data_IF_553880831313
#
_entry.id   IF_553880831313
#
_cell.length_a   1.000
_cell.length_b   1.000
_cell.length_c   1.000
_cell.angle_alpha   90.00
_cell.angle_beta   90.00
_cell.angle_gamma   90.00
#
_symmetry.space_group_name_H-M   'P 1'
#
loop_
_entity.id
_entity.type
_entity.pdbx_description
1 polymer ?
#
# COMPACT_ATOMS: atom_id res chain seq x y z
N UNK A 1 -15.08 9.48 18.08
CA UNK A 1 -14.92 10.61 16.76
C UNK A 1 -15.23 9.89 15.21
N UNK A 2 -16.12 10.37 14.75
CA UNK A 2 -16.66 9.48 13.49
C UNK A 2 -15.49 9.24 12.39
N UNK A 3 -15.58 8.65 11.48
CA UNK A 3 -14.41 8.57 10.15
C UNK A 3 -15.60 9.41 9.13
N UNK A 4 -14.50 10.11 8.58
CA UNK A 4 -15.19 10.51 7.64
C UNK A 4 -14.34 9.37 6.23
N UNK A 5 -15.61 9.04 5.09
CA UNK A 5 -15.47 7.93 4.40
C UNK A 5 -15.87 8.83 2.90
N UNK A 6 -14.60 8.49 2.43
CA UNK A 6 -15.17 9.13 0.48
C UNK A 6 -14.91 8.01 -0.19
N UNK A 7 -16.07 7.86 -1.06
CA UNK A 7 -16.31 7.22 -2.00
C UNK A 7 -15.49 6.71 -3.52
N UNK A 8 -15.21 8.43 -3.66
CA UNK A 8 -14.70 8.55 -5.23
C UNK A 8 -13.54 9.43 -4.92
N UNK A 9 -12.29 9.16 -5.77
CA UNK A 9 -10.94 9.98 -5.71
C UNK A 9 -11.14 11.35 -5.14
N UNK A 10 -10.18 11.63 -4.34
CA UNK A 10 -9.54 12.64 -3.24
C UNK A 10 -8.83 13.84 -4.33
N UNK A 11 -8.82 14.82 -4.19
CA UNK A 11 -8.00 15.59 -5.22
C UNK A 11 -7.60 16.95 -3.99
N UNK A 12 -6.18 16.80 -4.08
CA UNK A 12 -5.61 18.07 -3.34
C UNK A 12 -4.61 18.24 -4.23
N UNK A 13 -4.39 19.16 -4.79
CA UNK A 13 -3.51 20.19 -5.52
C UNK A 13 -2.13 20.36 -4.88
N UNK A 14 -2.29 20.70 -4.17
CA UNK A 14 -1.15 21.08 -3.22
C UNK A 14 -0.96 19.75 -1.96
N UNK A 15 -1.24 18.72 -2.09
CA UNK A 15 -0.68 17.42 -1.95
C UNK A 15 -1.35 17.95 -0.33
N UNK A 16 -0.84 17.11 1.03
CA UNK A 16 -0.83 17.10 2.40
C UNK A 16 -0.06 17.35 3.12
N UNK A 17 -0.43 18.31 4.35
CA UNK A 17 0.27 18.74 4.95
C UNK A 17 0.04 17.93 6.60
N UNK A 18 0.79 16.73 7.21
CA UNK A 18 0.64 15.80 8.00
C UNK A 18 1.16 14.41 7.69
N UNK A 19 0.73 13.38 8.50
CA UNK A 19 1.29 12.42 8.17
C UNK A 19 0.09 11.55 7.79
N UNK A 20 0.35 10.85 6.40
CA UNK A 20 -0.82 9.90 5.88
C UNK A 20 -0.73 8.60 6.70
N UNK A 21 -1.55 8.61 6.88
CA UNK A 21 -1.26 6.22 7.05
C UNK A 21 -2.32 5.63 6.26
N UNK A 22 -1.74 4.59 5.45
CA UNK A 22 -2.02 3.81 4.53
C UNK A 22 -2.51 2.39 5.06
N UNK A 23 -3.27 2.05 4.59
CA UNK A 23 -4.03 0.22 4.87
C UNK A 23 -2.88 -0.49 5.37
N UNK A 24 -2.70 -1.48 6.49
CA UNK A 24 -1.61 -2.29 6.79
C UNK A 24 -2.11 -3.83 6.50
N UNK A 25 -1.17 -5.01 5.85
CA UNK A 25 -1.63 -6.17 5.24
C UNK A 25 -0.60 -6.77 5.60
N UNK A 26 -0.75 -8.23 5.47
CA UNK A 26 0.66 -9.24 5.87
C UNK A 26 0.47 -9.37 4.69
N UNK A 27 1.89 -10.18 3.74
CA UNK A 27 1.33 -10.75 2.36
C UNK A 27 0.57 -11.74 2.18
N UNK A 28 0.15 -12.67 3.35
CA UNK A 28 -0.96 -13.42 3.02
C UNK A 28 -2.29 -13.04 3.29
N UNK A 29 -2.60 -11.72 3.45
CA UNK A 29 -3.75 -11.05 3.63
C UNK A 29 -4.06 -9.37 2.76
N UNK A 30 -3.12 -9.34 1.67
CA UNK A 30 -2.57 -8.37 0.80
C UNK A 30 -4.21 -8.51 -0.15
N UNK A 31 -4.62 -7.98 -0.62
CA UNK A 31 -5.55 -7.99 -1.87
C UNK A 31 -4.60 -7.85 -3.07
N UNK A 32 -5.51 -8.37 -3.90
CA UNK A 32 -4.76 -8.47 -5.37
C UNK A 32 -4.16 -6.79 -5.89
N UNK A 33 -3.16 -7.56 -6.12
CA UNK A 33 -3.03 -5.48 -7.24
C UNK A 33 -3.04 -5.55 -8.36
N UNK A 34 -3.79 -6.63 -8.69
CA UNK A 34 -4.20 -5.74 -9.97
C UNK A 34 -5.68 -4.91 -9.82
N UNK A 35 -6.30 -5.92 -8.69
CA UNK A 35 -7.52 -5.38 -8.26
C UNK A 35 -7.72 -3.50 -7.72
N UNK A 36 -6.27 -3.55 -6.63
CA UNK A 36 -6.12 -2.49 -6.72
C UNK A 36 -6.11 -1.38 -7.29
N UNK A 37 -5.18 -1.65 -8.19
CA UNK A 37 -4.57 -0.55 -9.56
C UNK A 37 -3.11 -0.55 -9.16
N UNK A 38 -2.73 -0.17 -10.31
CA UNK A 38 -1.40 0.33 -10.70
C UNK A 38 -1.54 1.96 -9.37
N UNK A 39 0.06 2.25 -8.87
CA UNK A 39 -0.13 2.97 -8.09
C UNK A 39 -0.18 3.19 -6.63
N UNK A 40 -1.00 2.17 -6.20
CA UNK A 40 -1.80 1.42 -5.14
C UNK A 40 -0.38 1.46 -4.01
N UNK A 41 -0.54 1.89 -2.45
CA UNK A 41 0.54 2.23 -1.58
C UNK A 41 -0.23 1.50 -0.50
N UNK A 42 0.36 0.49 0.32
CA UNK A 42 0.26 0.21 0.87
C UNK A 42 1.54 -0.37 2.30
N UNK A 43 1.18 -0.18 3.74
CA UNK A 43 2.20 -0.96 4.72
C UNK A 43 1.96 -2.51 4.70
N UNK A 44 3.42 -3.38 4.33
CA UNK A 44 2.82 -4.93 4.64
C UNK A 44 4.04 -5.37 5.74
N UNK A 45 3.67 -5.48 6.76
CA UNK A 45 4.03 -6.11 8.35
C UNK A 45 5.20 -7.04 8.05
N UNK A 46 4.95 -7.74 6.77
CA UNK A 46 5.98 -8.74 6.77
C UNK A 46 6.76 -9.08 5.35
N UNK A 47 6.19 -7.74 4.84
CA UNK A 47 6.82 -7.92 3.03
C UNK A 47 8.06 -7.96 2.44
N UNK A 48 8.67 -7.71 3.58
CA UNK A 48 10.05 -7.53 3.17
C UNK A 48 11.30 -8.85 4.04
N UNK A 49 11.11 -10.07 3.11
CA UNK A 49 11.35 -11.50 3.49
C UNK A 49 10.92 -10.97 5.62
N UNK A 50 9.85 -11.23 5.60
CA UNK A 50 9.63 -11.12 7.37
C UNK A 50 9.55 -9.83 8.08
N UNK A 51 9.94 -8.90 7.58
CA UNK A 51 10.39 -7.37 7.94
C UNK A 51 9.07 -6.33 7.42
N UNK A 52 8.70 -5.29 7.92
CA UNK A 52 8.19 -4.30 7.43
C UNK A 52 8.63 -4.07 6.21
N UNK A 53 7.65 -3.12 5.28
CA UNK A 53 7.86 -2.71 4.19
C UNK A 53 6.86 -1.85 4.00
N UNK A 54 7.15 -0.49 3.06
CA UNK A 54 6.00 0.18 2.11
C UNK A 54 5.99 -0.68 0.82
N UNK A 55 5.17 -0.69 0.04
CA UNK A 55 4.49 -1.77 -1.13
C UNK A 55 3.86 -1.05 -2.24
N UNK A 56 4.12 -0.97 -3.36
CA UNK A 56 3.11 -0.48 -4.41
C UNK A 56 2.93 -1.41 -5.33
N UNK A 57 1.52 -1.06 -5.84
CA UNK A 57 0.88 -1.96 -6.56
C UNK A 57 1.19 -1.37 -8.55
N UNK A 58 2.23 -2.58 -8.90
CA UNK A 58 2.79 -1.87 -10.53
C UNK A 58 1.23 -2.44 -11.98
N UNK A 59 0.26 -2.78 -10.91
CA UNK A 59 -0.96 -3.58 -11.55
C UNK A 59 -1.49 -4.89 -11.77
N UNK A 60 -0.23 -5.43 -11.55
CA UNK A 60 -0.05 -7.11 -11.20
C UNK A 60 0.45 -7.36 -10.28
N UNK A 61 1.42 -7.08 -9.84
CA UNK A 61 2.30 -7.21 -8.75
C UNK A 61 2.30 -5.99 -7.33
N UNK A 62 2.32 -7.06 -5.93
CA UNK A 62 2.69 -6.02 -5.12
C UNK A 62 4.13 -5.82 -5.17
N UNK A 63 5.06 -4.47 -5.33
CA UNK A 63 6.37 -4.78 -4.99
C UNK A 63 7.24 -3.62 -4.01
N UNK A 64 8.20 -4.14 -3.04
CA UNK A 64 8.72 -3.70 -2.08
C UNK A 64 9.55 -2.04 -2.92
N UNK A 65 9.65 -1.32 -1.99
CA UNK A 65 9.60 0.24 -2.15
C UNK A 65 11.28 0.15 -2.01
N UNK A 66 11.82 -0.63 -1.46
CA UNK A 66 13.35 -0.51 -1.61
C UNK A 66 13.86 -1.03 -2.27
N UNK A 67 13.19 -2.43 -2.91
CA UNK A 67 14.27 -3.30 -3.82
C UNK A 67 13.75 -3.17 -5.05
N UNK A 68 12.32 -3.00 -5.38
CA UNK A 68 11.75 -3.05 -6.54
C UNK A 68 11.30 -4.83 -6.84
N UNK A 69 11.41 -5.38 -5.67
CA UNK A 69 11.08 -6.75 -6.01
C UNK A 69 9.49 -7.52 -5.25
N UNK A 70 9.57 -8.43 -5.77
CA UNK A 70 7.70 -8.91 -4.96
C UNK A 70 7.79 -9.10 -3.64
N UNK A 71 7.02 -8.52 -3.17
CA UNK A 71 6.71 -8.72 -1.29
C UNK A 71 7.28 -10.54 -1.53
N UNK A 72 7.01 -10.70 0.01
CA UNK A 72 7.63 -11.95 0.40
C UNK A 72 7.82 -12.04 1.72
N UNK A 73 7.12 -13.03 2.62
CA UNK A 73 6.68 -13.33 4.14
C UNK A 73 8.52 -13.51 4.57
N UNK A 74 9.45 -14.79 3.72
CA UNK A 74 10.66 -15.02 4.26
C UNK A 74 11.68 -15.39 2.99
#
# INVERSE_FOLDING_TARGET
MANTTFSGPVTSTNGFIGDIKVPTYTVANAPSAASAGAGTVVYVSNGAAGSAILAFSDGTDWLRSDTGAAIAAA
#
